data_IF_549287339437
#
_entry.id   IF_549287339437
#
_cell.length_a   1.000
_cell.length_b   1.000
_cell.length_c   1.000
_cell.angle_alpha   90.00
_cell.angle_beta   90.00
_cell.angle_gamma   90.00
#
_symmetry.space_group_name_H-M   'P 1'
#
loop_
_entity.id
_entity.type
_entity.pdbx_description
1 polymer ?
#
# COMPACT_ATOMS: atom_id res chain seq x y z
N UNK A 1 -58.15 14.50 -4.58
CA UNK A 1 -57.20 15.07 -5.48
C UNK A 1 -56.25 13.57 -6.19
N UNK A 2 -55.57 13.55 -6.94
CA UNK A 2 -55.46 12.23 -7.48
C UNK A 2 -54.22 11.46 -7.74
N UNK A 3 -53.97 10.33 -8.02
CA UNK A 3 -52.71 9.10 -7.95
C UNK A 3 -51.57 9.91 -8.15
N UNK A 4 -50.62 8.93 -7.54
CA UNK A 4 -49.30 8.32 -8.04
C UNK A 4 -48.56 7.59 -6.92
N UNK A 5 -48.38 6.22 -6.67
CA UNK A 5 -48.53 4.78 -7.16
C UNK A 5 -47.08 5.12 -7.53
N UNK A 6 -46.16 4.16 -6.85
CA UNK A 6 -45.15 2.95 -6.62
C UNK A 6 -43.64 2.86 -8.19
N UNK A 7 -42.86 2.83 -7.89
CA UNK A 7 -41.86 1.46 -7.80
C UNK A 7 -40.77 1.59 -6.71
N UNK A 8 -40.05 -0.03 -6.37
CA UNK A 8 -39.51 0.02 -5.59
C UNK A 8 -38.07 -1.12 -6.50
N UNK A 9 -36.57 -0.98 -6.52
CA UNK A 9 -36.04 -1.60 -7.22
C UNK A 9 -34.79 -2.46 -6.08
N UNK A 10 -35.32 -3.53 -5.71
CA UNK A 10 -33.96 -4.81 -5.59
C UNK A 10 -34.99 -5.56 -6.16
N UNK A 11 -33.49 -6.25 -6.80
CA UNK A 11 -34.17 -7.47 -7.77
C UNK A 11 -34.28 -8.51 -6.92
N UNK A 12 -35.68 -9.66 -7.52
CA UNK A 12 -35.92 -10.35 -6.91
C UNK A 12 -35.57 -11.52 -7.54
N UNK A 13 -35.58 -12.63 -6.67
CA UNK A 13 -35.15 -14.35 -7.57
C UNK A 13 -36.26 -14.58 -8.30
N UNK A 14 -36.15 -14.93 -9.16
CA UNK A 14 -36.32 -16.62 -9.75
C UNK A 14 -36.01 -16.92 -11.31
N UNK A 15 -35.11 -17.93 -11.23
CA UNK A 15 -35.83 -19.06 -11.93
C UNK A 15 -34.30 -19.75 -12.80
N UNK A 16 -33.72 -20.91 -12.26
CA UNK A 16 -32.88 -21.58 -13.05
C UNK A 16 -33.72 -22.06 -14.30
N UNK A 17 -33.16 -21.63 -15.75
CA UNK A 17 -33.50 -22.35 -16.67
C UNK A 17 -32.78 -23.40 -16.78
N UNK A 18 -33.21 -24.62 -17.04
CA UNK A 18 -32.14 -25.84 -18.03
C UNK A 18 -31.78 -25.48 -18.97
N UNK A 19 -30.34 -25.79 -19.40
CA UNK A 19 -29.34 -25.96 -20.49
C UNK A 19 -29.71 -27.01 -21.48
N UNK A 20 -30.31 -26.06 -22.77
CA UNK A 20 -30.23 -26.91 -23.76
C UNK A 20 -29.01 -27.86 -24.06
N UNK A 21 -28.91 -29.03 -24.45
CA UNK A 21 -27.85 -29.66 -25.20
C UNK A 21 -26.90 -29.57 -25.53
N UNK A 22 -27.10 -28.69 -26.53
CA UNK A 22 -26.42 -28.22 -27.87
C UNK A 22 -25.01 -27.64 -27.67
N UNK A 23 -24.49 -27.05 -26.70
CA UNK A 23 -23.12 -26.55 -26.07
C UNK A 23 -22.09 -27.09 -25.10
N UNK A 24 -21.77 -28.35 -25.61
CA UNK A 24 -20.67 -28.93 -25.02
C UNK A 24 -19.43 -28.53 -26.13
N UNK A 25 -18.51 -27.49 -26.10
CA UNK A 25 -17.65 -27.29 -26.79
C UNK A 25 -16.91 -26.26 -26.52
N UNK A 26 -15.38 -26.33 -25.73
CA UNK A 26 -14.61 -24.44 -25.84
C UNK A 26 -14.77 -24.21 -24.31
N UNK A 27 -14.40 -25.29 -23.33
CA UNK A 27 -13.44 -24.96 -22.46
C UNK A 27 -12.22 -24.26 -22.61
N UNK A 28 -11.94 -22.96 -23.53
CA UNK A 28 -11.29 -22.16 -23.67
C UNK A 28 -10.20 -22.03 -22.39
N UNK A 29 -8.90 -22.14 -22.60
CA UNK A 29 -7.96 -21.62 -21.77
C UNK A 29 -8.33 -20.36 -21.04
N UNK A 30 -8.56 -19.57 -20.35
CA UNK A 30 -8.52 -18.39 -20.23
C UNK A 30 -7.19 -17.23 -20.45
N UNK A 31 -6.75 -16.24 -21.29
CA UNK A 31 -6.04 -15.89 -21.49
C UNK A 31 -4.72 -15.90 -20.34
N UNK A 32 -3.73 -16.05 -20.36
CA UNK A 32 -2.35 -15.91 -19.14
C UNK A 32 -2.26 -14.11 -19.53
N UNK A 33 -2.64 -13.59 -18.37
CA UNK A 33 -2.98 -11.72 -18.57
C UNK A 33 -1.70 -11.41 -18.21
N UNK A 34 -0.71 -11.07 -18.90
CA UNK A 34 0.41 -10.55 -18.70
C UNK A 34 0.37 -9.42 -18.46
N UNK A 35 1.77 -9.06 -17.23
CA UNK A 35 1.52 -7.54 -16.60
C UNK A 35 1.04 -6.24 -17.43
N UNK A 36 1.33 -6.23 -18.54
CA UNK A 36 0.56 -5.04 -18.93
C UNK A 36 -1.30 -4.97 -19.36
N UNK A 37 -1.82 -6.12 -19.20
CA UNK A 37 -3.09 -6.58 -19.09
C UNK A 37 -3.80 -5.83 -17.96
N UNK A 38 -2.97 -6.37 -16.89
CA UNK A 38 -2.72 -6.00 -15.52
C UNK A 38 -2.88 -4.84 -15.06
N UNK A 39 -2.12 -3.63 -15.56
CA UNK A 39 -2.04 -2.35 -15.28
C UNK A 39 -3.28 -2.11 -16.43
N UNK A 40 -3.66 -1.92 -17.44
CA UNK A 40 -4.84 -1.92 -18.23
C UNK A 40 -6.22 -1.63 -17.42
N UNK A 41 -6.24 -3.31 -16.55
CA UNK A 41 -7.26 -3.27 -15.89
C UNK A 41 -7.60 -2.22 -14.53
N UNK A 42 -6.52 -1.98 -13.97
CA UNK A 42 -6.98 -1.00 -13.19
C UNK A 42 -7.14 0.55 -13.62
N UNK A 43 -7.14 1.06 -14.56
CA UNK A 43 -7.67 2.37 -15.66
C UNK A 43 -7.16 3.44 -14.46
N UNK A 44 -5.98 3.70 -14.39
CA UNK A 44 -5.58 4.77 -13.39
C UNK A 44 -5.91 6.11 -13.18
N UNK A 45 -5.99 6.65 -14.40
CA UNK A 45 -5.95 7.89 -14.77
C UNK A 45 -6.74 8.90 -15.38
N UNK A 46 -7.50 9.48 -14.27
CA UNK A 46 -8.98 10.11 -15.03
C UNK A 46 -8.12 11.39 -15.98
N UNK A 47 -7.41 12.22 -14.87
CA UNK A 47 -7.08 13.62 -15.29
C UNK A 47 -5.73 13.98 -15.21
N UNK A 48 -5.09 15.38 -15.63
CA UNK A 48 -3.90 15.47 -16.04
C UNK A 48 -2.98 16.07 -14.67
N UNK A 49 -3.91 16.30 -13.52
CA UNK A 49 -3.42 15.99 -12.01
C UNK A 49 -2.83 14.77 -11.50
N UNK A 50 -4.03 13.66 -12.17
CA UNK A 50 -3.74 12.07 -12.01
C UNK A 50 -2.05 11.60 -12.14
N UNK A 51 -1.79 11.98 -13.88
CA UNK A 51 -0.84 12.05 -14.38
C UNK A 51 0.46 12.29 -13.23
N UNK A 52 0.46 13.76 -13.41
CA UNK A 52 1.49 14.26 -12.42
C UNK A 52 1.55 13.85 -11.10
N UNK A 53 0.38 13.51 -10.21
CA UNK A 53 0.82 12.82 -9.03
C UNK A 53 1.27 11.59 -9.30
N UNK A 54 0.51 10.50 -10.08
CA UNK A 54 1.57 9.04 -9.98
C UNK A 54 2.98 9.10 -10.67
N UNK A 55 2.99 10.55 -11.71
CA UNK A 55 4.49 10.71 -12.33
C UNK A 55 5.42 10.69 -11.08
N UNK A 56 5.13 11.54 -10.07
CA UNK A 56 5.70 12.15 -8.75
C UNK A 56 5.97 10.86 -7.47
N UNK A 57 4.68 9.96 -7.59
CA UNK A 57 4.98 8.94 -7.16
C UNK A 57 5.68 7.93 -7.32
N UNK A 58 5.77 7.57 -8.51
CA UNK A 58 6.77 6.60 -9.14
C UNK A 58 8.17 7.02 -9.60
N UNK A 59 8.22 8.12 -10.19
CA UNK A 59 9.41 8.89 -10.30
C UNK A 59 10.35 8.75 -8.84
N UNK A 60 9.40 8.97 -7.42
CA UNK A 60 10.20 8.47 -6.26
C UNK A 60 10.06 7.56 -5.66
N UNK A 61 9.46 6.69 -6.15
CA UNK A 61 9.75 5.24 -6.27
C UNK A 61 11.31 4.67 -6.57
N UNK A 62 11.48 4.95 -7.99
CA UNK A 62 12.20 4.71 -8.92
C UNK A 62 13.79 5.00 -8.23
N UNK A 63 13.61 6.68 -7.38
CA UNK A 63 14.68 6.97 -6.63
C UNK A 63 15.16 6.13 -5.17
N UNK A 64 14.09 6.15 -4.79
CA UNK A 64 13.90 5.74 -3.44
C UNK A 64 14.09 3.95 -3.03
N UNK A 65 13.81 3.27 -3.48
CA UNK A 65 13.93 1.56 -3.81
C UNK A 65 15.02 1.14 -4.39
N UNK A 66 15.51 1.42 -5.70
CA UNK A 66 16.80 0.67 -6.28
C UNK A 66 17.97 1.85 -5.08
N UNK A 67 17.88 2.53 -5.24
CA UNK A 67 19.11 3.27 -4.51
C UNK A 67 19.48 3.01 -3.24
N UNK A 68 18.16 2.47 -2.35
CA UNK A 68 17.94 1.94 -1.01
C UNK A 68 18.98 0.85 -0.86
N UNK A 69 18.62 -0.24 -2.07
CA UNK A 69 19.05 -1.57 -2.34
C UNK A 69 20.48 -1.52 -2.69
N UNK A 70 20.73 -0.30 -3.47
CA UNK A 70 22.41 -0.26 -4.07
C UNK A 70 23.02 0.41 -2.93
N UNK A 71 22.62 1.13 -2.08
CA UNK A 71 23.30 1.62 -0.92
C UNK A 71 23.70 0.31 0.20
N UNK A 72 22.77 -0.41 0.14
CA UNK A 72 23.26 -1.92 0.52
C UNK A 72 23.77 -3.13 0.34
N UNK A 73 23.38 -3.22 -1.19
CA UNK A 73 24.45 -4.47 -1.83
C UNK A 73 25.56 -3.96 -2.25
N UNK A 74 26.08 -2.23 -2.55
CA UNK A 74 27.38 -1.99 -2.39
C UNK A 74 28.25 -1.92 -1.59
N UNK A 75 27.62 -2.44 -0.57
CA UNK A 75 28.36 -2.81 0.75
C UNK A 75 29.11 -4.21 0.98
N UNK A 76 29.68 -4.15 2.12
CA UNK A 76 30.01 -5.29 2.35
C UNK A 76 29.07 -5.98 3.71
N UNK A 77 28.05 -7.03 2.64
CA UNK A 77 27.08 -8.25 3.44
C UNK A 77 27.55 -8.75 4.45
N UNK A 78 28.74 -9.28 4.45
CA UNK A 78 29.07 -10.31 5.52
C UNK A 78 29.02 -9.29 7.13
N UNK A 79 30.16 -8.36 6.97
CA UNK A 79 30.07 -7.46 7.86
C UNK A 79 28.73 -6.49 8.29
N UNK A 80 27.43 -6.51 7.41
CA UNK A 80 26.61 -5.98 7.40
C UNK A 80 25.36 -7.47 8.38
N UNK A 81 25.81 -8.29 8.15
CA UNK A 81 24.95 -9.58 8.56
C UNK A 81 23.35 -8.95 8.13
N UNK A 82 22.42 -9.76 9.18
CA UNK A 82 20.82 -9.48 9.25
C UNK A 82 20.67 -7.88 8.77
N UNK A 83 21.53 -7.10 9.64
CA UNK A 83 20.58 -5.90 8.84
C UNK A 83 21.03 -5.51 7.67
N UNK A 84 21.39 -5.90 6.62
CA UNK A 84 21.30 -6.12 5.03
C UNK A 84 20.45 -6.80 4.86
N UNK A 85 19.34 -7.21 5.75
CA UNK A 85 17.73 -7.16 5.61
C UNK A 85 16.94 -6.36 5.34
N UNK A 86 17.64 -5.73 6.35
CA UNK A 86 16.29 -4.71 7.31
C UNK A 86 15.69 -3.55 6.15
N UNK A 87 17.10 -2.84 5.45
CA UNK A 87 16.98 -1.64 4.69
C UNK A 87 16.12 -2.06 3.31
N UNK A 88 16.75 -3.19 2.39
CA UNK A 88 15.85 -3.47 1.31
C UNK A 88 14.34 -4.04 1.37
N UNK A 89 13.82 -4.80 2.31
CA UNK A 89 12.70 -4.86 3.18
C UNK A 89 11.49 -3.91 3.27
N UNK A 90 12.76 -2.60 4.63
CA UNK A 90 11.68 -1.81 4.64
C UNK A 90 11.11 -1.45 3.53
N UNK A 91 12.28 -0.80 2.87
CA UNK A 91 11.66 0.05 1.93
C UNK A 91 11.07 -0.83 0.71
N UNK A 92 11.09 -2.14 0.37
CA UNK A 92 10.04 -2.73 0.00
C UNK A 92 8.11 -2.70 0.44
N UNK A 93 8.07 -2.52 1.30
CA UNK A 93 7.16 -2.72 2.19
C UNK A 93 6.48 -0.90 2.10
N UNK A 94 7.54 -0.22 1.77
CA UNK A 94 6.58 1.48 1.74
C UNK A 94 6.40 1.01 0.57
N UNK A 95 7.20 0.78 -0.71
CA UNK A 95 6.89 0.78 -1.65
C UNK A 95 5.64 0.27 -2.14
N UNK A 96 5.59 -0.50 -1.27
CA UNK A 96 3.96 -2.18 -1.51
C UNK A 96 2.73 -1.26 -1.05
N UNK A 97 3.35 -0.32 0.22
CA UNK A 97 2.05 0.69 0.54
C UNK A 97 1.66 1.35 -0.65
N UNK A 98 2.65 2.06 -0.92
CA UNK A 98 2.32 3.30 -2.47
C UNK A 98 1.62 2.56 -3.20
N UNK A 99 2.24 1.66 -3.86
CA UNK A 99 1.31 0.60 -4.97
C UNK A 99 0.14 0.33 -4.29
N UNK A 100 0.07 -0.32 -3.04
CA UNK A 100 -1.48 -0.35 -3.23
C UNK A 100 -2.35 0.30 -2.76
N UNK A 101 -1.80 1.70 -1.84
CA UNK A 101 -3.31 2.75 -1.93
C UNK A 101 -3.35 3.67 -3.42
N UNK A 102 -2.15 3.60 -4.12
CA UNK A 102 -2.70 5.03 -4.94
C UNK A 102 -3.80 4.67 -5.78
N UNK A 103 -3.68 3.63 -6.47
CA UNK A 103 -5.34 3.06 -6.97
C UNK A 103 -6.37 3.43 -6.86
N UNK A 104 -6.46 3.51 -4.92
CA UNK A 104 -7.83 3.34 -4.95
C UNK A 104 -8.01 4.68 -4.61
N UNK A 105 -7.73 5.85 -4.93
CA UNK A 105 -8.32 7.29 -5.62
C UNK A 105 -7.78 7.53 -6.49
N UNK A 106 -8.62 8.52 -7.43
CA UNK A 106 -10.16 9.06 -7.13
C UNK A 106 -11.18 7.41 -7.69
N UNK A 107 -11.70 6.76 -6.74
CA UNK A 107 -12.88 5.84 -6.83
C UNK A 107 -13.71 5.54 -8.61
N UNK A 108 -13.39 4.70 -9.51
CA UNK A 108 -13.61 4.51 -10.38
C UNK A 108 -14.87 4.18 -10.61
N UNK A 109 -15.72 4.87 -11.67
CA UNK A 109 -17.06 4.89 -11.91
C UNK A 109 -17.59 3.76 -12.03
N UNK A 110 -16.67 2.57 -12.64
CA UNK A 110 -17.60 1.41 -12.70
C UNK A 110 -17.42 -0.17 -12.17
N UNK A 111 -18.10 -0.58 -11.81
CA UNK A 111 -17.53 -1.56 -10.31
C UNK A 111 -16.66 -2.53 -10.41
N UNK A 112 -16.45 -3.17 -11.72
CA UNK A 112 -15.28 -4.01 -11.84
C UNK A 112 -14.13 -3.60 -11.82
N UNK A 113 -13.37 -2.52 -12.23
CA UNK A 113 -12.29 -1.58 -11.92
C UNK A 113 -12.06 -1.06 -10.54
N UNK A 114 -13.69 -1.46 -9.77
CA UNK A 114 -13.81 -0.85 -8.33
C UNK A 114 -12.82 -2.18 -7.41
N UNK A 115 -13.69 -3.35 -7.95
CA UNK A 115 -13.31 -4.27 -7.51
C UNK A 115 -12.12 -4.80 -7.80
N UNK A 116 -11.30 -4.74 -8.67
CA UNK A 116 -9.61 -4.92 -9.29
C UNK A 116 -9.08 -4.17 -8.30
N UNK A 117 -9.43 -2.66 -8.74
CA UNK A 117 -8.10 -2.01 -7.53
C UNK A 117 -7.96 -2.11 -6.05
N UNK A 118 -9.79 -2.85 -5.64
CA UNK A 118 -9.46 -2.92 -4.25
C UNK A 118 -8.99 -4.48 -3.65
N UNK A 119 -9.15 -5.69 -5.00
CA UNK A 119 -8.35 -6.58 -4.75
C UNK A 119 -6.85 -6.41 -4.64
N UNK A 120 -6.04 -5.73 -6.23
CA UNK A 120 -4.29 -4.66 -5.89
C UNK A 120 -4.63 -4.18 -4.72
N UNK A 121 -4.71 -3.67 -3.59
CA UNK A 121 -4.80 -3.39 -2.56
C UNK A 121 -4.31 -4.43 -1.41
N UNK A 122 -5.62 -5.01 -1.45
CA UNK A 122 -5.29 -6.30 -0.11
C UNK A 122 -4.40 -6.95 -0.78
N UNK A 123 -4.05 -7.60 -2.20
CA UNK A 123 -2.88 -8.43 -2.43
C UNK A 123 -1.55 -7.96 -1.82
N UNK A 124 -1.57 -6.46 -2.48
CA UNK A 124 0.03 -5.68 -2.39
C UNK A 124 0.05 -5.79 -0.71
N UNK A 125 -0.63 -5.48 0.19
CA UNK A 125 -0.68 -5.03 1.69
C UNK A 125 -0.24 -6.33 2.14
N UNK A 126 -1.10 -7.65 1.88
CA UNK A 126 -1.07 -8.90 2.55
C UNK A 126 0.18 -10.11 1.94
N UNK A 127 0.27 -9.93 1.02
CA UNK A 127 1.33 -10.78 0.28
C UNK A 127 2.72 -10.37 0.06
N UNK A 128 3.04 -9.11 0.41
CA UNK A 128 3.91 -7.94 -0.20
C UNK A 128 4.33 -7.14 1.10
N UNK A 129 3.65 -6.33 1.17
CA UNK A 129 3.90 -5.67 2.46
C UNK A 129 3.74 -6.02 3.71
N UNK A 130 2.87 -6.85 4.34
CA UNK A 130 3.10 -7.22 5.43
C UNK A 130 4.41 -8.00 5.61
N UNK A 131 4.46 -8.86 5.07
CA UNK A 131 6.01 -9.56 4.72
C UNK A 131 7.07 -9.29 4.62
N UNK A 132 7.21 -8.50 4.01
CA UNK A 132 8.61 -7.57 3.76
C UNK A 132 8.80 -7.00 5.17
N UNK A 133 7.33 -5.80 6.07
CA UNK A 133 7.74 -4.91 6.93
C UNK A 133 8.31 -6.17 8.11
N UNK A 134 7.30 -7.13 8.19
CA UNK A 134 7.70 -8.45 9.03
C UNK A 134 9.41 -8.55 9.37
N UNK A 135 9.85 -9.50 7.77
CA UNK A 135 11.17 -10.11 7.87
C UNK A 135 12.12 -8.88 7.87
N UNK A 136 12.07 -7.70 7.02
CA UNK A 136 12.72 -6.67 7.99
C UNK A 136 12.90 -6.21 9.08
N UNK A 137 11.76 -5.94 9.43
CA UNK A 137 11.89 -6.23 10.92
C UNK A 137 12.28 -7.10 12.32
N UNK A 138 12.33 -7.92 12.12
CA UNK A 138 12.62 -9.73 12.80
C UNK A 138 14.45 -9.70 12.11
N UNK A 139 14.70 -9.64 10.95
CA UNK A 139 16.13 -9.48 10.46
C UNK A 139 16.62 -8.44 11.34
N UNK A 140 16.21 -6.97 11.78
CA UNK A 140 16.86 -5.60 12.66
C UNK A 140 16.90 -6.05 14.45
N UNK A 141 16.03 -6.90 14.72
CA UNK A 141 16.18 -7.15 15.84
C UNK A 141 16.36 -8.38 16.22
N UNK A 142 16.99 -9.35 15.35
CA UNK A 142 18.28 -10.98 15.71
C UNK A 142 19.12 -10.14 15.32
N UNK A 143 19.49 -9.01 14.66
CA UNK A 143 20.57 -8.80 14.09
C UNK A 143 21.39 -8.22 15.44
N UNK A 144 20.42 -7.41 16.29
CA UNK A 144 21.19 -6.18 17.68
C UNK A 144 20.82 -7.33 18.65
N UNK A 145 19.79 -8.86 18.54
CA UNK A 145 20.40 -9.51 19.78
C UNK A 145 21.46 -9.86 19.37
N UNK A 146 22.27 -10.44 18.44
CA UNK A 146 23.13 -11.24 17.91
C UNK A 146 24.38 -10.26 18.44
N UNK A 147 24.70 -8.97 18.79
CA UNK A 147 25.90 -8.08 18.96
C UNK A 147 24.85 -7.79 20.24
N UNK A 148 24.38 -7.98 20.72
CA UNK A 148 23.88 -7.63 22.72
C UNK A 148 23.70 -6.31 22.56
N UNK A 149 23.00 -5.56 21.28
CA UNK A 149 23.43 -3.87 21.09
C UNK A 149 21.72 -3.75 21.95
N UNK A 150 21.47 -2.21 22.20
CA UNK A 150 20.32 -1.88 22.67
C UNK A 150 19.23 -1.61 21.34
N UNK A 151 18.14 -1.64 21.78
CA UNK A 151 17.23 -1.86 20.62
C UNK A 151 16.27 -0.32 21.59
N UNK A 152 15.67 0.30 20.52
CA UNK A 152 14.84 1.35 20.10
C UNK A 152 15.51 2.72 21.02
N UNK A 153 16.82 2.86 20.71
CA UNK A 153 17.69 4.06 21.34
C UNK A 153 17.80 5.28 20.53
N UNK A 154 16.97 5.32 19.21
CA UNK A 154 17.03 6.65 18.33
C UNK A 154 15.35 6.73 17.79
N UNK A 155 15.13 8.03 17.59
CA UNK A 155 13.88 8.28 17.11
C UNK A 155 13.65 7.62 15.79
N UNK A 156 14.80 7.12 14.91
CA UNK A 156 14.62 6.33 13.61
C UNK A 156 13.75 4.79 14.32
N UNK A 157 14.07 4.60 15.26
CA UNK A 157 13.50 3.03 16.04
C UNK A 157 12.48 3.24 17.05
N UNK A 158 11.72 4.65 17.31
CA UNK A 158 10.69 4.58 18.10
C UNK A 158 9.71 4.83 16.85
N UNK A 159 10.13 5.52 15.64
CA UNK A 159 9.16 5.84 14.47
C UNK A 159 8.86 4.65 13.69
N UNK A 160 10.30 3.43 13.73
CA UNK A 160 9.22 2.53 13.22
C UNK A 160 9.13 1.65 14.22
N UNK A 161 9.19 1.70 15.66
CA UNK A 161 8.38 1.09 16.43
C UNK A 161 6.93 1.50 15.97
N UNK A 162 6.17 2.41 15.78
CA UNK A 162 5.21 3.40 16.08
C UNK A 162 4.51 2.73 14.52
N UNK A 163 5.49 2.72 13.68
CA UNK A 163 4.48 2.00 12.11
C UNK A 163 4.62 1.04 11.70
N UNK A 164 5.25 0.14 12.70
CA UNK A 164 4.84 -1.56 12.93
C UNK A 164 3.63 -1.80 13.16
N UNK A 165 3.55 -1.18 14.37
CA UNK A 165 2.26 -1.36 15.40
C UNK A 165 1.17 -0.78 14.90
N UNK A 166 1.38 0.42 14.18
CA UNK A 166 0.27 1.10 13.37
C UNK A 166 -0.31 -0.06 11.96
N UNK A 167 0.88 -0.31 11.51
CA UNK A 167 0.76 -0.90 10.00
C UNK A 167 -0.16 -2.66 10.75
N UNK A 168 0.02 -2.85 12.09
CA UNK A 168 -0.68 -4.57 12.30
C UNK A 168 -2.45 -3.91 12.51
N UNK A 169 -2.66 -2.35 13.60
CA UNK A 169 -3.79 -2.48 13.76
C UNK A 169 -4.81 -1.62 12.27
N UNK A 170 -3.60 -1.26 11.90
CA UNK A 170 -4.72 -0.73 10.52
C UNK A 170 -4.98 -1.81 9.70
N UNK A 171 -4.00 -2.49 9.22
CA UNK A 171 -4.49 -4.14 8.42
C UNK A 171 -5.85 -4.76 9.52
N UNK A 172 -5.49 -4.96 10.58
CA UNK A 172 -6.78 -5.22 11.46
C UNK A 172 -8.06 -4.92 11.33
N UNK A 173 -8.35 -3.45 11.16
CA UNK A 173 -9.14 -2.27 11.13
C UNK A 173 -9.62 -2.76 9.55
N UNK A 174 -9.12 -3.13 8.47
CA UNK A 174 -9.03 -2.93 7.14
C UNK A 174 -9.86 -4.26 6.83
N UNK A 175 -9.57 -5.33 7.37
CA UNK A 175 -9.63 -6.67 7.52
C UNK A 175 -11.19 -6.77 8.01
N UNK A 176 -11.40 -6.02 9.44
CA UNK A 176 -12.45 -5.85 9.92
C UNK A 176 -13.66 -5.24 9.35
N UNK A 177 -13.26 -4.56 8.45
CA UNK A 177 -14.65 -3.29 7.90
C UNK A 177 -14.82 -3.88 6.44
N UNK A 178 -14.38 -5.14 5.92
CA UNK A 178 -14.27 -5.90 4.39
C UNK A 178 -14.75 -7.10 5.34
N UNK A 179 -14.10 -8.10 5.68
CA UNK A 179 -14.69 -9.78 5.69
C UNK A 179 -15.95 -9.85 6.48
N UNK A 180 -16.74 -11.30 6.40
CA UNK A 180 -17.55 -11.31 6.90
C UNK A 180 -18.73 -10.35 6.81
N UNK A 181 -18.69 -9.30 6.38
CA UNK A 181 -19.44 -8.45 5.87
C UNK A 181 -19.49 -7.33 6.83
N UNK A 182 -18.66 -7.15 7.62
CA UNK A 182 -18.29 -6.10 8.48
C UNK A 182 -18.86 -6.10 10.05
N UNK A 183 -19.95 -7.37 10.12
CA UNK A 183 -19.86 -8.53 11.48
C UNK A 183 -19.00 -7.24 12.99
N UNK A 184 -18.06 -7.36 12.54
CA UNK A 184 -17.41 -6.90 13.78
C UNK A 184 -18.09 -5.15 14.43
N UNK A 185 -18.65 -4.44 13.08
CA UNK A 185 -18.97 -3.16 13.31
C UNK A 185 -21.21 -3.19 13.65
N UNK A 186 -21.30 -4.21 13.44
CA UNK A 186 -22.93 -4.60 13.26
C UNK A 186 -23.07 -3.88 11.84
N UNK A 187 -22.54 -4.51 10.89
CA UNK A 187 -22.71 -4.64 9.50
C UNK A 187 -21.79 -3.59 8.73
N UNK A 188 -22.29 -3.88 7.42
CA UNK A 188 -21.68 -3.00 6.15
C UNK A 188 -22.33 -1.54 6.16
N UNK A 189 -23.03 -0.95 6.74
CA UNK A 189 -23.36 0.39 6.58
C UNK A 189 -22.21 1.00 7.80
N UNK A 190 -22.21 0.75 9.14
CA UNK A 190 -21.19 1.07 9.78
C UNK A 190 -19.65 0.75 9.68
N UNK A 191 -19.66 -0.70 9.42
CA UNK A 191 -17.87 -0.39 8.68
C UNK A 191 -17.83 0.52 7.69
N UNK A 192 -18.68 0.81 6.54
CA UNK A 192 -18.74 1.93 5.77
C UNK A 192 -18.24 3.43 6.47
N UNK A 193 -18.65 3.72 7.57
CA UNK A 193 -18.28 4.88 7.90
C UNK A 193 -16.93 4.98 8.97
N UNK A 194 -16.53 3.65 9.25
CA UNK A 194 -15.30 3.37 10.31
C UNK A 194 -13.88 3.44 8.83
N UNK A 195 -14.68 2.98 7.44
CA UNK A 195 -13.24 3.02 6.30
C UNK A 195 -12.93 5.18 6.08
N UNK A 196 -13.15 5.64 6.54
CA UNK A 196 -12.72 7.12 6.34
C UNK A 196 -11.92 7.28 6.79
N UNK A 197 -11.85 6.57 8.69
CA UNK A 197 -11.07 6.94 9.20
C UNK A 197 -9.74 6.31 9.11
N UNK A 198 -9.65 4.55 8.53
CA UNK A 198 -9.04 3.60 7.96
C UNK A 198 -7.93 3.92 6.87
N UNK A 199 -8.97 5.26 6.28
CA UNK A 199 -8.05 5.93 5.06
C UNK A 199 -7.53 6.79 5.36
N UNK A 200 -7.70 7.85 6.26
CA UNK A 200 -6.81 9.01 6.67
C UNK A 200 -6.09 8.45 7.28
N UNK A 201 -6.05 7.19 8.26
CA UNK A 201 -5.05 6.73 8.69
C UNK A 201 -4.01 6.39 8.24
N UNK A 202 -4.45 5.89 7.03
CA UNK A 202 -3.21 5.37 5.82
C UNK A 202 -2.40 6.07 5.32
N UNK A 203 -2.93 7.56 4.78
CA UNK A 203 -2.17 8.35 4.76
C UNK A 203 -1.13 8.82 5.93
N UNK A 204 -1.83 9.14 6.69
CA UNK A 204 -0.91 9.55 7.89
C UNK A 204 0.09 8.23 8.07
N UNK A 205 0.08 7.10 8.32
CA UNK A 205 0.84 6.36 9.00
C UNK A 205 1.67 6.53 7.55
N UNK A 206 1.59 5.90 5.76
CA UNK A 206 2.75 5.85 5.18
C UNK A 206 3.26 7.42 5.16
N UNK A 207 2.51 8.39 5.35
CA UNK A 207 4.27 9.88 5.65
C UNK A 207 4.90 9.40 6.91
N UNK A 208 4.39 8.79 7.97
CA UNK A 208 5.21 8.77 9.23
C UNK A 208 6.37 7.26 8.39
N UNK A 209 6.41 6.96 7.80
CA UNK A 209 7.11 5.44 7.40
C UNK A 209 7.95 6.27 6.15
N UNK A 210 7.82 7.19 5.75
CA UNK A 210 8.76 8.08 4.71
C UNK A 210 9.63 9.13 5.78
N UNK A 211 8.64 9.54 6.64
CA UNK A 211 9.64 10.64 7.74
C UNK A 211 11.07 9.33 8.38
N UNK A 212 9.96 8.43 8.72
CA UNK A 212 11.06 6.99 9.17
C UNK A 212 11.81 6.53 8.58
N UNK A 213 11.78 5.95 7.40
CA UNK A 213 13.07 5.85 6.26
C UNK A 213 13.89 7.14 6.00
N UNK A 214 13.51 8.36 6.28
CA UNK A 214 14.32 9.51 5.57
C UNK A 214 15.34 9.32 6.96
N UNK A 215 14.85 9.38 8.66
CA UNK A 215 15.89 9.32 9.67
C UNK A 215 16.73 8.21 9.26
N UNK A 216 16.18 7.18 8.91
CA UNK A 216 17.76 6.08 8.80
C UNK A 216 18.56 6.21 7.23
N UNK A 217 18.21 6.61 6.56
CA UNK A 217 19.19 6.97 5.04
C UNK A 217 19.81 8.07 5.91
N UNK A 218 19.64 9.19 6.12
CA UNK A 218 19.98 10.47 6.31
C UNK A 218 20.73 10.88 7.50
N UNK A 219 20.21 10.37 8.74
CA UNK A 219 20.74 10.32 10.10
C UNK A 219 21.40 9.11 10.90
N UNK A 220 21.35 7.92 10.23
CA UNK A 220 21.90 7.10 11.20
C UNK A 220 23.80 7.02 10.86
N UNK A 221 23.96 6.32 11.80
CA UNK A 221 25.62 6.03 11.91
C UNK A 221 25.98 5.14 10.67
N UNK A 222 24.97 4.32 10.70
CA UNK A 222 25.48 3.36 9.22
C UNK A 222 25.18 3.96 8.23
N UNK A 223 24.76 4.81 7.78
CA UNK A 223 24.30 5.77 6.69
C UNK A 223 25.44 6.93 6.52
N UNK A 224 25.51 7.44 7.76
CA UNK A 224 26.97 8.18 7.46
C UNK A 224 28.09 7.65 6.93
N UNK A 225 28.69 6.23 7.57
CA UNK A 225 29.45 5.31 7.40
C UNK A 225 29.66 5.20 5.76
N UNK A 226 28.65 5.12 5.30
CA UNK A 226 28.82 4.67 3.66
C UNK A 226 29.45 5.61 2.53
N UNK A 227 29.64 6.81 3.49
CA UNK A 227 30.19 7.89 2.52
C UNK A 227 29.27 8.07 1.37
N UNK A 228 28.61 7.73 0.52
CA UNK A 228 27.65 7.87 -0.79
C UNK A 228 26.77 9.34 -0.66
N UNK A 229 27.23 10.23 -0.21
CA UNK A 229 25.96 11.25 0.33
C UNK A 229 25.38 11.62 -0.58
N UNK A 230 25.69 11.63 -1.90
CA UNK A 230 24.97 12.33 -3.13
C UNK A 230 23.53 11.12 -3.26
N UNK A 231 23.84 9.92 -3.26
CA UNK A 231 22.72 9.17 -3.22
C UNK A 231 22.00 9.00 -2.49
N UNK A 232 22.53 9.34 -0.98
CA UNK A 232 21.22 9.78 -0.15
C UNK A 232 20.33 10.89 -0.36
N UNK A 233 21.31 11.54 -0.46
CA UNK A 233 20.36 13.36 -0.54
C UNK A 233 19.03 12.95 -1.61
N UNK A 234 19.70 12.11 -2.91
CA UNK A 234 18.95 11.52 -4.11
C UNK A 234 17.68 10.61 -3.73
N UNK A 235 17.89 9.87 -2.99
CA UNK A 235 16.70 8.58 -2.46
C UNK A 235 15.77 9.51 -1.56
N UNK A 236 16.70 10.41 -0.61
CA UNK A 236 15.70 10.47 0.81
C UNK A 236 15.31 11.59 1.26
N UNK A 237 15.93 12.78 -0.13
CA UNK A 237 15.53 13.95 0.42
C UNK A 237 14.99 14.52 -1.10
N UNK A 238 14.95 13.77 -2.02
CA UNK A 238 14.35 13.69 -3.95
C UNK A 238 13.16 12.95 -3.57
N UNK A 239 13.73 11.66 -3.52
CA UNK A 239 13.10 10.46 -3.92
C UNK A 239 11.44 10.75 -3.12
N UNK A 240 12.06 10.62 -1.69
CA UNK A 240 10.77 10.53 -0.44
C UNK A 240 9.79 11.69 -0.68
N UNK A 241 10.77 13.17 -0.68
CA UNK A 241 9.30 14.40 -0.72
C UNK A 241 8.90 14.37 -2.03
N UNK A 242 9.52 13.70 -3.51
CA UNK A 242 8.59 13.72 -4.61
C UNK A 242 7.29 12.66 -4.27
N UNK A 243 7.96 11.18 -3.37
CA UNK A 243 6.42 10.48 -3.06
C UNK A 243 5.34 11.35 -2.40
N UNK A 244 5.79 12.14 -1.28
CA UNK A 244 4.47 12.12 -0.47
C UNK A 244 3.67 13.74 -0.99
N UNK A 245 4.83 14.51 -1.81
CA UNK A 245 4.09 15.59 -2.70
C UNK A 245 2.90 14.44 -3.94
N UNK A 246 3.57 13.83 -4.36
CA UNK A 246 3.06 13.02 -5.12
C UNK A 246 1.39 12.74 -5.04
N UNK A 247 1.08 11.61 -3.05
CA UNK A 247 0.28 11.32 -2.53
C UNK A 247 -1.04 12.48 -1.98
N UNK A 248 -0.13 13.66 -2.06
CA UNK A 248 -1.10 14.76 -1.08
C UNK A 248 -1.44 14.95 -2.22
N UNK A 249 -1.23 15.49 -3.48
CA UNK A 249 -2.18 15.61 -4.91
C UNK A 249 -2.75 14.33 -5.17
N UNK A 250 -2.58 13.42 -5.12
CA UNK A 250 -3.19 12.06 -5.28
C UNK A 250 -4.67 11.95 -4.08
N UNK A 251 -4.29 12.39 -3.47
CA UNK A 251 -5.70 12.37 -1.96
C UNK A 251 -6.62 13.21 -2.31
N UNK A 252 -7.94 12.85 -1.96
CA UNK A 252 -9.17 13.19 -2.36
C UNK A 252 -9.69 13.46 -0.63
N UNK A 253 -9.70 14.41 0.06
CA UNK A 253 -10.31 14.95 1.18
C UNK A 253 -11.51 15.11 1.29
N UNK A 254 -12.41 15.64 0.14
CA UNK A 254 -13.60 16.11 -0.20
C UNK A 254 -14.19 14.81 -0.28
N UNK A 255 -13.93 14.05 -0.88
CA UNK A 255 -14.48 12.62 -0.85
C UNK A 255 -14.41 11.45 0.78
N UNK A 256 -14.08 12.41 1.35
CA UNK A 256 -13.77 11.33 2.92
C UNK A 256 -15.16 12.09 3.77
N UNK A 257 -15.47 12.99 3.82
CA UNK A 257 -16.51 13.44 4.48
C UNK A 257 -16.68 13.44 5.61
N UNK A 258 -15.69 14.55 6.15
CA UNK A 258 -15.23 13.95 7.72
C UNK A 258 -16.39 14.81 8.54
N UNK A 259 -17.05 15.62 8.02
CA UNK A 259 -18.54 16.45 8.38
C UNK A 259 -19.57 16.34 7.02
#
# INVERSE_FOLDING_TARGET
>A
MSREESSPLLPSSNREVEPSPDRATSAGQGPAHGPVEFVKQLDMVPTPRDKLALGLVYGGIVLFLPLTWYLVFSGNLKAMGWFAVHPPMQSLAITAFLLGITPLQPPPPNSVTRSSRFKSHQNLILLLALPALSIGSAAMIYNKYLHSAKHFTTWHSWFGLAVVGWTLVQAMIGASTVWWGGKVFGGEENAKRVYKYHRLSGYTLVTLSLITANLAGIYSDWAQGRGLHALRVIAFWIGLPMIWVGLTIRARPSKMKFV
#
